data_IF_983439624994
#
_entry.id   IF_983439624994
#
_cell.length_a   1.000
_cell.length_b   1.000
_cell.length_c   1.000
_cell.angle_alpha   90.00
_cell.angle_beta   90.00
_cell.angle_gamma   90.00
#
_symmetry.space_group_name_H-M   'P 1'
#
loop_
_entity.id
_entity.type
_entity.pdbx_description
1 polymer ?
#
# COMPACT_ATOMS: atom_id res chain seq x y z
N UNK A 1 -5.35 4.36 -3.77
CA UNK A 1 -4.22 3.52 -2.91
C UNK A 1 -3.12 3.99 -2.06
N UNK A 2 -2.98 3.80 -0.78
CA UNK A 2 -2.62 4.28 0.21
C UNK A 2 -0.70 3.23 0.15
N UNK A 3 0.52 4.23 0.28
CA UNK A 3 1.97 3.65 -0.13
C UNK A 3 2.38 4.19 1.78
N UNK A 4 3.74 3.62 2.55
CA UNK A 4 4.32 3.86 3.57
C UNK A 4 5.68 3.78 2.71
N UNK A 5 6.57 4.80 3.72
CA UNK A 5 8.05 4.50 3.17
C UNK A 5 8.35 3.99 4.85
N UNK A 6 9.00 2.45 5.00
CA UNK A 6 9.41 1.91 5.95
C UNK A 6 10.01 2.49 7.06
N UNK A 7 11.48 3.33 6.61
CA UNK A 7 12.53 4.32 7.47
C UNK A 7 11.49 5.57 7.96
N UNK A 8 10.24 5.79 7.70
CA UNK A 8 9.80 7.04 8.04
C UNK A 8 8.78 6.53 9.40
N UNK A 9 7.98 5.13 8.90
CA UNK A 9 7.32 4.43 10.12
C UNK A 9 8.08 3.63 11.15
N UNK A 10 9.53 3.15 10.83
CA UNK A 10 10.42 2.59 11.74
C UNK A 10 10.96 3.86 12.71
N UNK A 11 11.17 4.72 11.93
CA UNK A 11 11.92 6.08 12.87
C UNK A 11 11.04 6.24 14.34
N UNK A 12 9.71 6.35 14.19
CA UNK A 12 8.89 6.66 15.14
C UNK A 12 8.39 5.77 16.34
N UNK A 13 9.27 5.91 17.51
CA UNK A 13 9.46 5.27 18.96
C UNK A 13 8.55 4.13 19.47
N UNK A 14 7.59 4.59 18.92
CA UNK A 14 6.18 4.11 19.21
C UNK A 14 6.13 2.64 18.37
N UNK A 15 6.68 2.20 17.58
CA UNK A 15 6.50 1.53 16.22
C UNK A 15 7.62 0.57 16.70
N UNK A 16 7.20 -0.61 17.19
CA UNK A 16 8.33 -2.00 16.93
C UNK A 16 8.24 -1.68 15.69
N UNK A 17 9.65 -2.34 14.62
CA UNK A 17 9.92 -2.44 13.74
C UNK A 17 10.94 -3.98 13.54
N UNK A 18 11.08 -4.86 12.85
CA UNK A 18 11.44 -6.18 13.09
C UNK A 18 12.11 -6.15 12.25
N UNK A 19 13.35 -7.00 11.65
CA UNK A 19 13.79 -7.73 9.94
C UNK A 19 14.14 -6.88 9.42
N UNK A 20 15.08 -5.87 9.50
CA UNK A 20 15.34 -4.73 8.51
C UNK A 20 14.60 -4.09 7.52
N UNK A 21 13.08 -3.68 8.13
CA UNK A 21 11.83 -2.90 7.68
C UNK A 21 12.35 -1.60 7.38
N UNK A 22 13.01 -1.10 8.11
CA UNK A 22 13.91 -0.03 7.77
C UNK A 22 14.31 0.38 6.64
N UNK A 23 15.57 -0.54 6.16
CA UNK A 23 16.25 -0.14 5.23
C UNK A 23 15.90 -1.04 4.00
N UNK A 24 14.02 -1.48 3.46
CA UNK A 24 13.55 -1.67 2.71
C UNK A 24 14.15 -0.74 1.56
N UNK A 25 14.56 0.60 1.63
CA UNK A 25 14.54 1.56 0.39
C UNK A 25 13.41 1.93 -0.79
N UNK A 26 12.50 1.23 -0.34
CA UNK A 26 11.32 1.50 -1.42
C UNK A 26 10.28 2.08 -0.58
N UNK A 27 9.03 2.51 -1.30
CA UNK A 27 7.69 2.37 -0.36
C UNK A 27 7.16 1.39 -0.76
N UNK A 28 6.05 1.03 0.27
CA UNK A 28 5.28 -0.48 0.59
C UNK A 28 3.91 0.13 0.81
N UNK A 29 3.12 -0.85 -0.21
CA UNK A 29 1.32 -0.64 -0.25
C UNK A 29 1.49 -0.26 1.62
N UNK A 30 0.66 0.29 1.81
CA UNK A 30 -0.14 0.52 3.23
C UNK A 30 -1.45 -0.23 2.93
N UNK A 31 -2.40 -0.05 1.83
CA UNK A 31 -3.38 -0.04 2.01
C UNK A 31 -4.13 0.11 0.67
N UNK A 32 -4.93 -0.09 0.01
CA UNK A 32 -6.11 0.35 -1.24
C UNK A 32 -7.45 0.51 0.03
N UNK A 33 -7.97 1.24 -0.21
CA UNK A 33 -9.24 2.31 0.73
C UNK A 33 -10.54 1.91 -0.56
N UNK A 34 -11.04 2.15 -1.02
CA UNK A 34 -12.38 2.43 -1.78
C UNK A 34 -12.86 3.58 -1.06
N UNK A 35 -12.57 4.65 -2.33
CA UNK A 35 -13.45 5.75 -1.56
C UNK A 35 -14.56 6.54 -2.77
N UNK A 36 -15.52 7.35 -2.05
CA UNK A 36 -16.56 7.79 -2.52
C UNK A 36 -16.52 9.33 -3.06
N UNK A 37 -15.10 10.04 -2.39
CA UNK A 37 -14.85 11.12 -2.83
C UNK A 37 -15.29 12.02 -1.61
N UNK A 38 -15.27 11.49 -0.52
CA UNK A 38 -16.84 11.99 0.51
C UNK A 38 -16.09 11.77 1.60
N UNK A 39 -15.90 12.41 2.70
CA UNK A 39 -15.43 12.26 3.77
C UNK A 39 -16.60 11.61 4.97
N UNK A 40 -16.47 10.85 5.90
CA UNK A 40 -15.37 9.71 5.97
C UNK A 40 -15.25 8.48 4.81
N UNK A 41 -14.24 8.49 4.82
CA UNK A 41 -13.64 6.81 3.75
C UNK A 41 -14.34 6.10 3.91
N UNK A 42 -14.97 5.31 2.89
CA UNK A 42 -15.58 3.83 3.52
C UNK A 42 -14.85 3.05 4.23
N UNK A 43 -14.94 2.54 5.23
CA UNK A 43 -14.26 1.61 6.22
C UNK A 43 -15.34 1.07 6.76
N UNK A 44 -14.97 -0.55 6.90
CA UNK A 44 -15.94 -0.97 7.62
C UNK A 44 -17.17 -1.51 7.63
N UNK A 45 -17.42 -1.85 6.24
CA UNK A 45 -18.40 -1.92 5.68
C UNK A 45 -18.66 -3.86 5.86
N UNK A 46 -20.02 -3.80 5.93
CA UNK A 46 -20.80 -5.26 5.91
C UNK A 46 -21.36 -5.87 4.50
N UNK A 47 -21.06 -6.85 4.23
CA UNK A 47 -21.91 -7.67 3.41
C UNK A 47 -22.74 -8.89 4.14
N UNK A 48 -23.97 -9.20 3.27
CA UNK A 48 -24.34 -10.20 3.61
C UNK A 48 -23.83 -11.35 2.86
N UNK A 49 -22.71 -11.33 2.09
CA UNK A 49 -22.35 -12.30 1.33
C UNK A 49 -20.62 -12.88 2.37
N UNK A 50 -21.64 -13.84 3.01
CA UNK A 50 -19.98 -14.70 4.23
C UNK A 50 -19.32 -14.64 3.11
N UNK A 51 -18.93 -14.87 1.88
CA UNK A 51 -17.42 -14.96 1.05
C UNK A 51 -16.47 -13.83 1.22
N UNK A 52 -17.20 -12.83 1.73
CA UNK A 52 -16.07 -11.81 1.55
C UNK A 52 -16.10 -11.06 3.42
N UNK A 53 -16.94 -11.87 4.07
CA UNK A 53 -16.89 -11.26 5.57
C UNK A 53 -15.73 -12.45 6.00
N UNK A 54 -15.30 -13.35 5.62
CA UNK A 54 -13.87 -13.90 6.12
C UNK A 54 -12.62 -13.73 4.99
N UNK A 55 -11.57 -13.26 5.48
CA UNK A 55 -10.29 -13.19 4.75
C UNK A 55 -9.54 -14.82 4.48
N UNK A 56 -9.49 -15.35 3.23
CA UNK A 56 -9.41 -16.48 2.95
C UNK A 56 -8.37 -16.88 1.87
N UNK A 57 -7.05 -17.31 2.73
CA UNK A 57 -5.38 -17.05 2.27
C UNK A 57 -5.53 -18.41 0.81
N UNK A 58 -6.25 -19.27 0.96
CA UNK A 58 -6.53 -19.90 -0.26
C UNK A 58 -7.28 -19.27 -1.51
N UNK A 59 -7.54 -17.79 -1.79
CA UNK A 59 -7.91 -17.48 -2.46
C UNK A 59 -6.84 -16.23 -3.14
N UNK A 60 -5.62 -16.57 -2.47
CA UNK A 60 -4.48 -15.43 -2.80
C UNK A 60 -3.48 -17.01 -3.38
N UNK A 61 -3.51 -16.68 -4.53
CA UNK A 61 -2.09 -17.83 -5.00
C UNK A 61 -0.79 -17.79 -4.30
N UNK A 62 -0.21 -18.71 -4.87
CA UNK A 62 1.23 -18.67 -3.74
C UNK A 62 2.26 -17.91 -4.88
N UNK A 63 2.27 -17.41 -5.89
CA UNK A 63 2.42 -16.54 -6.50
C UNK A 63 2.22 -15.36 -6.20
N UNK A 64 0.92 -14.60 -6.16
CA UNK A 64 0.55 -13.56 -5.12
C UNK A 64 0.99 -13.36 -4.01
N UNK A 65 0.86 -14.50 -3.29
CA UNK A 65 1.41 -14.14 -1.84
C UNK A 65 2.86 -14.03 -1.78
N UNK A 66 3.91 -14.13 -2.87
CA UNK A 66 4.82 -14.00 -2.68
C UNK A 66 5.29 -12.21 -3.64
N UNK A 67 4.89 -11.80 -4.33
CA UNK A 67 4.51 -10.77 -4.78
C UNK A 67 4.32 -9.72 -3.57
N UNK A 68 3.23 -10.01 -3.01
CA UNK A 68 2.74 -9.45 -1.47
C UNK A 68 3.89 -9.13 -0.45
N UNK A 69 4.28 -10.46 -0.21
CA UNK A 69 5.61 -10.05 0.39
C UNK A 69 6.64 -9.18 0.46
N UNK A 70 6.82 -8.79 -0.76
CA UNK A 70 7.52 -7.86 -1.16
C UNK A 70 6.83 -6.60 -1.32
N UNK A 71 5.40 -6.61 -1.78
CA UNK A 71 4.93 -5.38 -2.24
C UNK A 71 4.38 -4.74 -0.95
N UNK A 72 3.68 -5.61 -0.02
CA UNK A 72 2.98 -5.65 1.02
C UNK A 72 3.16 -5.92 2.53
N UNK A 73 4.66 -5.44 2.94
CA UNK A 73 4.77 -6.22 4.18
C UNK A 73 4.34 -5.82 4.92
N UNK A 74 4.36 -5.92 6.13
CA UNK A 74 3.82 -5.80 7.73
C UNK A 74 5.65 -5.44 8.08
N UNK A 75 4.90 -4.21 8.66
CA UNK A 75 6.15 -2.97 9.01
C UNK A 75 6.91 -3.24 10.47
N UNK A 76 5.72 -3.41 11.03
CA UNK A 76 6.18 -4.32 12.58
C UNK A 76 6.70 -5.72 12.62
N UNK A 77 7.10 -6.45 11.36
CA UNK A 77 7.81 -7.84 11.35
C UNK A 77 6.95 -9.00 10.48
N UNK A 78 7.60 -9.95 10.18
CA UNK A 78 6.70 -10.50 9.91
C UNK A 78 5.87 -11.54 10.81
N UNK A 79 4.82 -12.05 10.75
CA UNK A 79 4.23 -12.76 9.72
C UNK A 79 3.12 -11.78 8.80
N UNK A 80 3.03 -11.43 7.97
CA UNK A 80 2.49 -10.42 6.64
C UNK A 80 0.89 -10.75 6.94
N UNK A 81 0.52 -11.63 6.91
CA UNK A 81 -0.90 -12.57 6.90
C UNK A 81 -1.76 -11.57 7.90
N UNK A 82 -1.50 -11.09 9.33
CA UNK A 82 -2.51 -10.83 9.97
C UNK A 82 -2.89 -9.26 9.18
N UNK A 83 -2.07 -8.18 8.87
CA UNK A 83 -1.47 -6.94 8.42
C UNK A 83 -2.94 -7.16 6.90
N UNK A 84 -2.97 -8.57 6.24
CA UNK A 84 -3.47 -8.32 5.06
C UNK A 84 -5.13 -8.65 5.31
N UNK A 85 -4.82 -9.69 6.24
CA UNK A 85 -6.79 -9.95 6.91
C UNK A 85 -7.04 -8.47 7.46
N UNK A 86 -6.51 -8.24 8.32
CA UNK A 86 -7.26 -6.56 8.57
C UNK A 86 -7.19 -5.68 7.15
N UNK A 87 -6.50 -5.48 6.55
CA UNK A 87 -6.65 -4.34 5.50
C UNK A 87 -7.94 -4.80 4.72
N UNK A 88 -7.89 -6.35 4.65
CA UNK A 88 -9.31 -6.92 3.91
C UNK A 88 -10.77 -6.69 4.49
N UNK A 89 -10.56 -7.01 5.92
CA UNK A 89 -11.64 -6.70 6.70
C UNK A 89 -11.80 -5.36 6.87
N UNK A 90 -11.27 -4.17 7.10
CA UNK A 90 -11.74 -2.86 7.38
C UNK A 90 -11.87 -2.21 6.25
N UNK A 91 -10.98 -2.71 5.03
CA UNK A 91 -11.37 -1.86 3.16
C UNK A 91 -11.95 -2.40 2.51
N UNK A 92 -11.46 -3.64 1.75
CA UNK A 92 -11.42 -5.12 0.83
C UNK A 92 -12.95 -5.24 0.91
N UNK A 93 -13.83 -5.69 1.76
CA UNK A 93 -15.31 -5.97 2.09
C UNK A 93 -15.88 -4.86 1.76
N UNK A 94 -15.90 -3.34 2.04
CA UNK A 94 -16.12 -2.58 0.91
C UNK A 94 -16.33 -2.43 -0.52
N UNK A 95 -14.93 -2.66 -1.18
CA UNK A 95 -15.47 -2.88 -2.72
C UNK A 95 -15.56 -4.56 -3.45
N UNK A 96 -16.33 -5.12 -2.15
CA UNK A 96 -16.30 -6.89 -2.54
C UNK A 96 -17.40 -6.85 -3.99
N UNK A 97 -18.42 -6.27 -4.12
CA UNK A 97 -18.98 -5.78 -5.20
C UNK A 97 -18.70 -5.41 -7.09
N UNK A 98 -17.50 -5.09 -6.64
CA UNK A 98 -16.62 -5.09 -7.82
C UNK A 98 -15.27 -5.87 -7.98
N UNK A 99 -14.59 -6.32 -6.51
CA UNK A 99 -13.35 -6.51 -6.59
C UNK A 99 -13.67 -7.84 -5.64
N UNK A 100 -13.44 -8.60 -5.52
CA UNK A 100 -13.02 -10.56 -4.97
C UNK A 100 -12.06 -10.18 -4.35
N UNK A 101 -11.60 -11.11 -2.69
CA UNK A 101 -10.21 -11.10 -2.13
C UNK A 101 -9.16 -10.81 -3.24
N UNK A 102 -9.20 -12.11 -4.17
CA UNK A 102 -8.09 -12.23 -5.26
C UNK A 102 -7.90 -10.84 -6.15
N UNK A 103 -9.00 -10.29 -6.56
CA UNK A 103 -8.66 -9.01 -7.52
C UNK A 103 -8.51 -8.11 -7.08
N UNK A 104 -8.71 -7.67 -5.10
CA UNK A 104 -8.48 -6.34 -4.01
C UNK A 104 -7.32 -6.23 -4.17
N UNK A 105 -6.24 -7.71 -3.92
CA UNK A 105 -4.97 -7.84 -3.69
C UNK A 105 -4.30 -7.96 -5.31
N UNK A 106 -4.76 -8.26 -5.89
CA UNK A 106 -3.77 -8.61 -7.22
C UNK A 106 -3.70 -7.17 -7.86
N UNK A 107 -4.83 -5.99 -7.75
CA UNK A 107 -5.06 -4.91 -8.48
C UNK A 107 -3.76 -4.11 -7.19
N UNK A 108 -4.49 -4.11 -6.29
CA UNK A 108 -3.12 -3.47 -5.25
C UNK A 108 -1.53 -3.70 -5.46
N UNK A 109 -1.35 -4.94 -6.01
CA UNK A 109 0.35 -5.20 -6.55
C UNK A 109 0.29 -4.50 -7.76
N UNK A 110 -0.71 -4.95 -8.48
CA UNK A 110 -0.51 -4.08 -9.84
C UNK A 110 -0.20 -2.42 -9.94
N UNK A 111 -0.90 -1.93 -9.38
CA UNK A 111 -0.86 -0.45 -8.74
C UNK A 111 0.90 0.11 -8.21
N UNK A 112 0.90 -0.82 -7.41
CA UNK A 112 2.17 -0.77 -6.66
C UNK A 112 3.62 -0.96 -7.61
N UNK A 113 3.51 -2.04 -7.89
CA UNK A 113 4.36 -2.13 -9.08
C UNK A 113 4.76 -1.52 -10.45
N UNK A 114 3.36 -0.61 -10.48
CA UNK A 114 3.22 0.41 -11.75
C UNK A 114 3.62 1.79 -11.04
N UNK A 115 3.27 1.93 -10.00
CA UNK A 115 4.14 3.21 -9.42
C UNK A 115 5.37 3.28 -8.47
N UNK A 116 6.57 3.16 -9.64
CA UNK A 116 7.91 3.15 -9.20
C UNK A 116 8.32 4.77 -7.99
N UNK A 117 7.10 4.78 -7.36
CA UNK A 117 7.31 5.97 -6.51
C UNK A 117 8.88 6.85 -6.25
N UNK A 118 9.72 5.39 -5.89
CA UNK A 118 11.54 6.06 -5.34
C UNK A 118 11.74 6.49 -6.90
N UNK A 119 11.54 5.81 -7.97
CA UNK A 119 12.30 6.52 -9.07
C UNK A 119 11.72 7.49 -10.06
N UNK A 120 10.42 7.98 -9.54
CA UNK A 120 9.77 9.20 -9.62
C UNK A 120 9.88 10.45 -8.82
N UNK A 121 10.21 10.12 -7.78
CA UNK A 121 10.73 10.91 -6.74
C UNK A 121 12.27 11.78 -7.09
N UNK A 122 13.20 10.17 -7.50
CA UNK A 122 14.47 10.78 -7.23
C UNK A 122 14.84 11.39 -9.24
N UNK A 123 13.77 11.16 -10.25
CA UNK A 123 13.78 12.16 -11.36
C UNK A 123 13.57 13.65 -10.98
N UNK A 124 12.58 13.87 -10.02
CA UNK A 124 12.31 15.41 -9.84
C UNK A 124 13.35 15.56 -8.55
N UNK A 125 14.74 15.08 -8.52
CA UNK A 125 15.83 15.38 -7.77
C UNK A 125 15.48 15.01 -5.93
N UNK A 126 14.66 14.36 -5.73
CA UNK A 126 14.09 13.73 -4.48
C UNK A 126 14.83 12.83 -3.80
N UNK A 127 15.84 12.36 -3.19
CA UNK A 127 16.83 11.13 -3.21
C UNK A 127 16.58 11.35 -1.28
N UNK A 128 16.17 10.24 -0.75
CA UNK A 128 15.80 10.13 0.63
C UNK A 128 17.71 10.54 1.45
N UNK A 129 17.72 11.33 2.19
CA UNK A 129 18.64 11.92 3.12
C UNK A 129 18.39 11.65 4.92
N UNK A 130 19.35 11.72 5.35
CA UNK A 130 18.84 11.69 6.88
C UNK A 130 18.89 13.33 7.25
N UNK A 131 19.08 14.30 6.07
CA UNK A 131 19.12 15.76 7.10
C UNK A 131 18.60 16.61 5.69
N UNK A 132 18.14 16.15 4.99
CA UNK A 132 17.84 16.70 3.77
C UNK A 132 16.19 17.12 4.33
N UNK A 133 15.81 18.22 4.20
CA UNK A 133 14.33 18.82 4.21
C UNK A 133 14.04 19.44 2.53
N UNK A 134 12.56 18.89 2.20
CA UNK A 134 12.36 19.16 1.12
C UNK A 134 10.69 19.64 1.24
N UNK A 135 10.48 21.14 0.38
CA UNK A 135 8.76 21.71 0.49
C UNK A 135 8.33 20.81 -0.28
N UNK A 136 7.08 20.40 0.55
CA UNK A 136 6.34 18.97 0.34
C UNK A 136 5.62 19.29 -0.95
N UNK A 137 5.68 20.94 -2.02
CA UNK A 137 5.42 20.81 -3.34
C UNK A 137 5.96 20.55 -4.14
N UNK A 138 7.56 19.83 -3.74
CA UNK A 138 7.95 19.28 -4.53
C UNK A 138 7.97 18.07 -4.59
N UNK A 139 7.33 17.40 -4.32
CA UNK A 139 7.16 16.22 -4.34
C UNK A 139 5.75 15.96 -4.74
N UNK A 140 4.88 16.86 -4.97
CA UNK A 140 3.74 16.64 -5.30
C UNK A 140 3.97 16.53 -6.91
N UNK A 141 4.30 18.12 -7.49
CA UNK A 141 5.28 18.41 -8.92
C UNK A 141 5.85 17.58 -9.55
N UNK A 142 6.59 16.37 -8.51
CA UNK A 142 7.27 15.30 -8.97
C UNK A 142 6.54 13.94 -9.66
N UNK A 143 5.31 13.98 -9.02
CA UNK A 143 4.78 13.08 -8.85
C UNK A 143 3.06 13.39 -9.90
N UNK A 144 2.91 14.91 -10.04
CA UNK A 144 2.53 15.01 -11.48
C UNK A 144 2.37 14.85 -12.52
N UNK A 145 3.87 15.48 -12.74
CA UNK A 145 4.63 15.48 -14.08
C UNK A 145 4.79 13.90 -14.44
N UNK A 146 4.72 13.13 -13.64
CA UNK A 146 5.32 11.66 -14.29
C UNK A 146 3.56 11.23 -14.64
N UNK A 147 2.52 11.45 -13.54
CA UNK A 147 1.49 11.32 -14.34
C UNK A 147 0.75 11.64 -15.46
N UNK A 148 0.68 13.24 -16.11
CA UNK A 148 0.43 13.87 -16.76
C UNK A 148 1.65 13.46 -18.30
N UNK A 149 2.66 12.89 -18.21
CA UNK A 149 3.19 12.05 -18.95
C UNK A 149 2.78 11.06 -19.51
N UNK A 150 2.23 9.93 -18.68
CA UNK A 150 1.79 8.81 -19.09
C UNK A 150 0.14 8.71 -19.53
N UNK A 151 -0.88 9.91 -19.77
CA UNK A 151 -1.96 10.25 -20.51
C UNK A 151 -1.51 10.72 -21.72
N UNK A 152 -0.22 11.23 -22.41
CA UNK A 152 0.33 11.71 -23.73
C UNK A 152 0.56 10.68 -24.13
#
# INVERSE_FOLDING_TARGET
>A
MSMQWPAAYCRNKNNSCQGGMAQLGRFTTHGLWPSNSTWPKLETCDTIDSRAQNFDLKMISPTLISKLNISWPNLKGPPNLGFWQYEWKRHGICSYNSFNQTQYFQLAYDIWSRIKLVDILQKGGITPRVNDTFDPIKFVNAITAHSDARDR
#
